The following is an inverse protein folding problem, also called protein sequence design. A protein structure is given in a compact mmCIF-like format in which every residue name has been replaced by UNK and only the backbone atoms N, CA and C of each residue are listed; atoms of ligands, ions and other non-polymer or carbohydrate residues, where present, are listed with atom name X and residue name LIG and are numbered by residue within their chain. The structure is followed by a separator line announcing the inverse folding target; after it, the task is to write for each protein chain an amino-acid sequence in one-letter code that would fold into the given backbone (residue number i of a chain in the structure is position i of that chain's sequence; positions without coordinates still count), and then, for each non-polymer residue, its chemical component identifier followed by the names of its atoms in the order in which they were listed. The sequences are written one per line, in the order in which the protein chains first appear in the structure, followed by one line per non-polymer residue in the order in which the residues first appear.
data_IF_190339575920
#
_entry.id   IF_190339575920
#
_cell.length_a   1.000
_cell.length_b   1.000
_cell.length_c   1.000
_cell.angle_alpha   90.00
_cell.angle_beta   90.00
_cell.angle_gamma   90.00
#
_symmetry.space_group_name_H-M   'P 1'
#
loop_
_entity.id
_entity.type
_entity.pdbx_description
1 polymer ?
#
# COMPACT_ATOMS: atom_id res chain seq x y z
N UNK A 1 10.63 -2.93 11.93
CA UNK A 1 9.79 -3.16 10.89
C UNK A 1 8.53 -4.69 11.34
N UNK A 2 9.39 -5.59 11.30
CA UNK A 2 8.81 -6.87 11.56
C UNK A 2 8.33 -6.93 13.57
N UNK A 3 8.96 -6.88 14.19
CA UNK A 3 8.26 -6.43 15.42
C UNK A 3 7.46 -5.98 15.54
N UNK A 4 7.61 -4.46 14.81
CA UNK A 4 6.21 -3.55 14.90
C UNK A 4 5.14 -4.08 14.06
N UNK A 5 5.22 -4.60 12.96
CA UNK A 5 4.17 -5.61 12.52
C UNK A 5 3.63 -6.38 13.14
N UNK A 6 3.89 -7.22 14.30
CA UNK A 6 3.81 -8.23 15.18
C UNK A 6 3.09 -7.66 16.36
N UNK A 7 3.19 -6.43 17.07
CA UNK A 7 2.87 -5.46 17.61
C UNK A 7 0.96 -5.28 16.94
N UNK A 8 1.22 -4.66 15.66
CA UNK A 8 0.11 -4.55 14.97
C UNK A 8 -0.94 -5.59 15.01
N UNK A 9 -0.22 -6.99 14.74
CA UNK A 9 -1.21 -7.77 15.06
C UNK A 9 -1.85 -8.35 15.96
N UNK A 10 -1.32 -8.11 17.23
CA UNK A 10 -1.51 -7.88 18.53
C UNK A 10 -2.25 -10.05 18.17
N UNK A 11 -1.61 -10.36 18.42
CA UNK A 11 -1.68 -12.01 18.20
C UNK A 11 -1.53 -13.23 19.79
N UNK A 12 -2.22 -14.04 19.68
CA UNK A 12 -2.06 -14.64 20.83
C UNK A 12 -0.56 -15.62 20.65
N UNK A 13 0.10 -15.85 21.65
CA UNK A 13 1.35 -16.66 21.34
C UNK A 13 1.34 -18.17 20.36
N UNK A 14 2.14 -19.09 19.83
CA UNK A 14 1.99 -20.33 18.97
C UNK A 14 0.35 -19.94 17.76
N UNK A 15 0.33 -18.88 17.67
CA UNK A 15 -0.59 -18.64 16.46
C UNK A 15 0.19 -19.80 15.41
N UNK A 16 -0.27 -19.85 14.38
CA UNK A 16 0.09 -20.29 12.77
C UNK A 16 -0.20 -19.14 11.77
N UNK A 17 1.01 -18.72 11.20
CA UNK A 17 1.16 -17.25 10.47
C UNK A 17 1.62 -18.03 8.80
N UNK A 18 0.79 -16.74 7.95
CA UNK A 18 1.82 -17.06 7.04
C UNK A 18 2.51 -15.74 6.32
N UNK A 19 4.08 -16.01 5.94
CA UNK A 19 4.80 -15.06 5.68
C UNK A 19 4.86 -14.77 4.29
N UNK A 20 4.62 -13.37 4.23
CA UNK A 20 4.27 -13.73 2.31
C UNK A 20 5.27 -12.42 1.72
N UNK A 21 6.16 -12.87 1.27
CA UNK A 21 7.93 -12.28 0.84
C UNK A 21 8.71 -12.60 1.74
N UNK A 22 8.85 -13.47 2.58
CA UNK A 22 9.41 -13.99 3.19
C UNK A 22 10.83 -13.84 3.17
N UNK A 23 11.35 -13.82 2.35
CA UNK A 23 12.96 -13.48 1.76
C UNK A 23 14.29 -14.52 2.53
N UNK A 24 14.72 -14.17 2.95
CA UNK A 24 15.93 -15.66 3.44
C UNK A 24 15.13 -15.55 4.74
N UNK A 25 14.28 -15.18 5.21
CA UNK A 25 13.99 -15.50 6.75
C UNK A 25 13.69 -14.63 7.41
N UNK A 26 14.46 -13.41 7.76
CA UNK A 26 14.90 -12.62 8.70
C UNK A 26 12.68 -12.31 9.67
N UNK A 27 12.13 -12.03 8.55
CA UNK A 27 10.97 -12.20 9.27
C UNK A 27 10.13 -12.86 10.19
N UNK A 28 11.24 -14.64 9.58
CA UNK A 28 9.79 -15.29 10.59
C UNK A 28 10.60 -16.03 11.78
N UNK A 29 12.77 -15.63 11.44
CA UNK A 29 13.08 -15.86 13.00
C UNK A 29 12.30 -15.27 13.74
N UNK A 30 11.66 -13.93 13.69
CA UNK A 30 11.29 -13.07 14.51
C UNK A 30 9.83 -13.82 15.31
N UNK A 31 9.32 -14.03 14.06
CA UNK A 31 8.24 -14.94 14.01
C UNK A 31 8.26 -15.91 15.38
N UNK A 32 9.18 -16.55 14.92
CA UNK A 32 9.24 -18.03 16.02
C UNK A 32 9.91 -17.31 17.35
N UNK A 33 10.90 -16.29 17.51
CA UNK A 33 11.68 -16.18 18.55
C UNK A 33 10.50 -15.05 19.59
N UNK A 34 9.56 -14.37 19.14
CA UNK A 34 8.64 -13.40 19.66
C UNK A 34 7.35 -13.80 20.28
N UNK A 35 7.09 -15.04 19.02
CA UNK A 35 5.91 -15.69 20.09
C UNK A 35 5.20 -17.13 19.91
N UNK A 36 6.81 -18.09 19.58
CA UNK A 36 6.51 -18.92 19.32
C UNK A 36 5.80 -19.78 18.48
N UNK A 37 5.52 -18.99 17.38
CA UNK A 37 4.82 -18.93 16.23
C UNK A 37 5.32 -20.18 15.09
N UNK A 38 3.99 -21.01 14.45
CA UNK A 38 4.52 -21.67 13.59
C UNK A 38 4.42 -20.58 12.46
N UNK A 39 4.97 -20.97 10.77
CA UNK A 39 4.87 -20.24 9.90
C UNK A 39 5.04 -20.99 8.44
N UNK A 40 4.54 -20.63 7.70
CA UNK A 40 5.09 -20.89 6.11
C UNK A 40 5.60 -19.55 5.72
N UNK A 41 6.28 -19.65 5.05
CA UNK A 41 7.08 -18.29 3.97
C UNK A 41 6.97 -18.64 2.39
N UNK A 42 6.35 -17.70 1.92
CA UNK A 42 6.43 -17.75 0.41
C UNK A 42 7.31 -16.63 -0.11
N UNK A 43 8.22 -16.70 -1.04
CA UNK A 43 9.01 -15.87 -2.13
C UNK A 43 8.86 -16.54 -3.16
N UNK A 44 9.23 -15.13 -4.23
CA UNK A 44 9.16 -15.82 -5.33
C UNK A 44 11.09 -15.96 -5.98
N UNK A 45 11.97 -15.37 -5.04
CA UNK A 45 12.67 -15.81 -5.45
C UNK A 45 13.83 -16.98 -4.84
N UNK A 46 14.20 -17.58 -5.79
CA UNK A 46 15.02 -19.21 -5.11
C UNK A 46 16.30 -19.00 -4.49
N UNK A 47 16.96 -17.36 -5.19
CA UNK A 47 18.37 -16.95 -3.98
C UNK A 47 18.25 -16.48 -2.57
N UNK A 48 17.08 -16.09 -2.57
CA UNK A 48 16.60 -15.78 -0.98
C UNK A 48 16.49 -16.83 -0.30
N UNK A 49 15.43 -18.03 -0.55
CA UNK A 49 14.88 -18.91 -0.28
C UNK A 49 16.36 -19.58 0.28
N UNK A 50 17.43 -19.57 -0.87
CA UNK A 50 18.26 -20.61 -1.02
C UNK A 50 19.14 -20.20 0.17
N UNK A 51 19.09 -18.69 0.41
CA UNK A 51 19.92 -18.41 1.65
C UNK A 51 19.17 -18.55 2.81
N UNK A 52 17.84 -18.61 2.86
CA UNK A 52 16.87 -19.21 4.27
C UNK A 52 17.50 -20.19 4.86
N UNK A 53 17.44 -21.18 3.90
CA UNK A 53 17.87 -22.76 3.91
C UNK A 53 19.16 -22.55 5.08
N UNK A 54 20.24 -21.98 4.69
CA UNK A 54 21.36 -21.58 5.44
C UNK A 54 20.94 -20.99 6.82
N UNK A 55 20.11 -20.88 7.35
CA UNK A 55 20.04 -19.98 8.45
C UNK A 55 18.90 -20.87 9.51
N UNK A 56 18.81 -22.10 9.58
CA UNK A 56 18.35 -23.23 10.47
C UNK A 56 16.92 -22.41 10.66
N UNK A 57 15.89 -22.21 10.09
CA UNK A 57 14.68 -21.70 10.09
C UNK A 57 13.62 -22.82 10.43
N UNK A 58 13.16 -22.53 11.45
CA UNK A 58 11.99 -23.49 11.63
C UNK A 58 10.57 -23.54 10.53
N UNK A 59 10.06 -22.67 10.07
CA UNK A 59 9.13 -22.33 9.29
C UNK A 59 9.28 -22.71 7.88
N UNK A 60 8.46 -23.66 7.22
CA UNK A 60 8.34 -23.96 5.77
C UNK A 60 8.43 -23.00 4.75
N UNK A 61 9.49 -22.97 3.75
CA UNK A 61 9.88 -22.15 2.85
C UNK A 61 9.43 -22.79 1.39
N UNK A 62 8.88 -21.74 0.70
CA UNK A 62 7.66 -22.08 -0.62
C UNK A 62 7.98 -20.91 -1.45
N UNK A 63 8.76 -21.31 -2.87
CA UNK A 63 8.28 -21.00 -3.83
C UNK A 63 7.86 -20.40 -4.75
N UNK A 64 7.11 -19.23 -4.53
CA UNK A 64 5.90 -18.76 -4.92
C UNK A 64 5.69 -17.09 -5.50
N UNK A 65 4.75 -17.22 -6.29
CA UNK A 65 4.45 -16.60 -6.75
C UNK A 65 3.05 -15.61 -6.07
N UNK A 66 3.35 -14.61 -5.36
CA UNK A 66 2.13 -13.91 -4.34
C UNK A 66 0.82 -13.71 -5.30
N UNK A 67 1.36 -13.04 -6.36
CA UNK A 67 -0.25 -12.81 -7.82
C UNK A 67 -0.64 -13.22 -7.94
N UNK A 68 -0.20 -14.64 -8.13
CA UNK A 68 -0.85 -15.89 -8.74
C UNK A 68 -1.76 -16.31 -7.41
N UNK A 69 -1.96 -15.79 -6.67
CA UNK A 69 -2.70 -15.85 -5.67
C UNK A 69 -2.29 -17.30 -4.29
N UNK A 70 -2.71 -17.28 -3.27
CA UNK A 70 -2.36 -17.85 -1.97
C UNK A 70 -2.39 -19.14 -1.77
N UNK A 71 -1.87 -20.02 -1.59
CA UNK A 71 -2.22 -21.92 -2.24
C UNK A 71 -2.36 -22.22 -1.20
N UNK A 72 -3.21 -21.95 -0.22
CA UNK A 72 -3.66 -22.77 0.95
C UNK A 72 -5.23 -23.01 1.06
N UNK A 73 -5.63 -24.07 1.45
CA UNK A 73 -7.11 -24.23 1.97
C UNK A 73 -7.76 -23.24 2.86
N UNK A 74 -9.34 -23.02 2.49
CA UNK A 74 -9.21 -21.78 3.35
C UNK A 74 -9.66 -22.02 4.81
N UNK A 75 -9.45 -21.30 5.60
CA UNK A 75 -9.11 -21.20 7.21
C UNK A 75 -8.05 -21.55 7.38
N UNK A 76 -6.72 -21.81 6.89
CA UNK A 76 -5.74 -22.58 7.51
C UNK A 76 -4.95 -21.38 8.47
N UNK A 77 -4.87 -20.32 7.80
CA UNK A 77 -4.00 -19.41 9.08
C UNK A 77 -4.89 -18.34 9.62
N UNK A 78 -4.04 -18.32 11.10
CA UNK A 78 -4.61 -17.03 12.04
C UNK A 78 -4.00 -15.71 12.19
N UNK A 79 -3.39 -15.70 11.08
CA UNK A 79 -2.73 -14.57 10.63
C UNK A 79 -1.80 -14.51 9.33
N UNK A 80 -1.74 -13.41 8.63
CA UNK A 80 -0.97 -13.57 8.01
C UNK A 80 0.10 -11.97 8.14
N UNK A 81 1.51 -11.99 7.86
CA UNK A 81 2.58 -10.63 7.56
C UNK A 81 3.22 -10.84 6.48
N UNK A 82 3.67 -9.58 6.03
CA UNK A 82 4.39 -9.12 4.91
C UNK A 82 5.47 -8.03 4.91
N UNK A 83 6.79 -8.10 5.42
CA UNK A 83 7.28 -6.89 5.45
C UNK A 83 7.72 -6.93 4.00
N UNK A 84 7.93 -5.53 3.67
CA UNK A 84 8.66 -4.74 2.34
C UNK A 84 8.08 -5.95 1.41
N UNK A 85 7.41 -6.36 0.86
CA UNK A 85 7.23 -7.06 -0.19
C UNK A 85 5.91 -6.70 -1.16
N UNK A 86 4.93 -6.54 -0.38
CA UNK A 86 3.34 -6.28 -1.67
C UNK A 86 3.64 -5.01 -2.42
N UNK A 87 4.12 -4.47 -2.17
CA UNK A 87 4.58 -3.60 -3.21
C UNK A 87 4.91 -3.59 -5.03
N UNK A 88 5.66 -4.83 -4.70
CA UNK A 88 6.25 -5.75 -6.01
C UNK A 88 4.68 -5.84 -6.94
N UNK A 89 3.72 -6.43 -6.28
CA UNK A 89 2.41 -6.72 -6.94
C UNK A 89 2.07 -5.35 -7.46
N UNK A 90 2.11 -4.21 -7.20
CA UNK A 90 1.88 -2.86 -8.40
C UNK A 90 3.06 -2.57 -9.44
N UNK A 91 3.85 -3.84 -9.56
CA UNK A 91 4.90 -3.53 -10.80
C UNK A 91 4.16 -4.46 -12.14
N UNK A 92 4.81 -3.52 -13.01
CA UNK A 92 4.28 -4.77 -14.36
C UNK A 92 5.47 -4.65 -15.11
N UNK A 93 5.96 -5.77 -14.38
CA UNK A 93 7.14 -6.00 -15.54
C UNK A 93 7.23 -6.77 -16.93
N UNK A 94 6.05 -7.14 -16.68
CA UNK A 94 5.92 -8.12 -17.98
C UNK A 94 4.77 -7.30 -18.74
N UNK A 95 4.07 -7.62 -20.01
CA UNK A 95 3.50 -7.38 -20.25
C UNK A 95 2.04 -8.00 -20.72
N UNK A 96 2.23 -9.06 -20.19
CA UNK A 96 0.73 -9.68 -19.60
C UNK A 96 0.55 -10.06 -18.17
N UNK A 97 1.27 -9.27 -17.29
CA UNK A 97 0.98 -9.15 -15.72
C UNK A 97 -0.26 -7.96 -15.67
N UNK A 98 -1.58 -7.89 -15.63
CA UNK A 98 -1.96 -6.59 -15.40
C UNK A 98 -2.01 -6.39 -13.83
N UNK A 99 -1.30 -5.78 -12.98
CA UNK A 99 -0.83 -5.54 -11.56
C UNK A 99 -2.34 -5.47 -10.73
N UNK A 100 -3.67 -5.17 -11.51
CA UNK A 100 -4.60 -4.72 -10.54
C UNK A 100 -5.35 -6.25 -10.27
N UNK A 101 -5.61 -7.04 -11.43
CA UNK A 101 -5.71 -8.33 -11.56
C UNK A 101 -5.02 -9.46 -10.64
N UNK A 102 -3.61 -9.26 -10.84
CA UNK A 102 -2.63 -9.88 -9.46
C UNK A 102 -2.93 -9.50 -8.37
N UNK A 103 -2.83 -8.20 -7.94
CA UNK A 103 -3.54 -7.30 -6.47
C UNK A 103 -4.61 -8.19 -5.84
N UNK A 104 -5.80 -8.26 -7.10
CA UNK A 104 -7.13 -8.92 -6.59
C UNK A 104 -7.28 -10.09 -6.15
N UNK A 105 -6.11 -10.64 -7.32
CA UNK A 105 -5.94 -12.41 -7.03
C UNK A 105 -5.10 -12.77 -5.71
N UNK A 106 -4.31 -11.57 -5.52
CA UNK A 106 -3.80 -11.61 -3.83
C UNK A 106 -4.65 -11.45 -2.89
N UNK A 107 -5.24 -10.90 -2.65
CA UNK A 107 -6.44 -10.28 -1.67
C UNK A 107 -7.70 -11.31 -1.58
N UNK A 108 -8.03 -11.43 -2.80
CA UNK A 108 -9.05 -12.67 -2.35
C UNK A 108 -8.67 -14.01 -2.19
N UNK A 109 -7.35 -14.32 -2.58
CA UNK A 109 -6.87 -15.87 -1.90
C UNK A 109 -6.46 -15.61 -0.51
N UNK A 110 -6.03 -14.93 -0.17
CA UNK A 110 -5.77 -14.38 1.11
C UNK A 110 -6.77 -14.37 2.20
N UNK A 111 -7.69 -13.79 1.78
CA UNK A 111 -9.18 -13.52 2.50
C UNK A 111 -9.34 -14.68 2.53
N UNK A 112 -9.23 -15.62 1.74
CA UNK A 112 -10.17 -17.10 1.87
C UNK A 112 -9.09 -17.98 2.61
N UNK A 113 -7.86 -17.81 2.78
CA UNK A 113 -6.95 -18.29 3.41
C UNK A 113 -6.65 -18.35 4.70
N UNK A 114 -6.80 -16.92 5.28
CA UNK A 114 -7.36 -16.77 6.81
C UNK A 114 -8.40 -17.43 7.38
N UNK A 115 -8.43 -17.84 8.54
CA UNK A 115 -9.10 -18.07 9.25
C UNK A 115 -10.54 -16.70 9.48
N UNK A 116 -11.70 -16.82 9.74
CA UNK A 116 -12.66 -15.69 9.90
C UNK A 116 -12.22 -14.87 11.18
N UNK A 117 -12.16 -13.52 11.26
CA UNK A 117 -11.51 -12.77 12.31
C UNK A 117 -10.10 -12.89 11.96
N UNK A 118 -9.46 -13.09 10.94
CA UNK A 118 -8.14 -13.91 10.78
C UNK A 118 -7.14 -12.27 10.55
N UNK A 119 -6.32 -12.02 10.86
CA UNK A 119 -5.56 -10.21 10.97
C UNK A 119 -4.20 -10.63 9.70
N UNK A 120 -3.98 -9.20 9.02
CA UNK A 120 -3.26 -9.35 8.09
C UNK A 120 -2.42 -8.16 7.91
N UNK A 121 -1.23 -7.64 8.45
CA UNK A 121 -0.40 -7.13 8.11
C UNK A 121 0.92 -6.85 7.49
N UNK A 122 0.57 -5.71 6.89
CA UNK A 122 1.82 -5.62 5.72
C UNK A 122 2.23 -4.31 5.81
N UNK A 123 4.06 -4.19 5.97
CA UNK A 123 5.05 -3.09 5.74
C UNK A 123 5.03 -3.19 4.15
N UNK A 124 5.01 -2.06 3.74
CA UNK A 124 5.03 -1.90 2.45
C UNK A 124 5.48 0.04 1.91
N UNK A 125 6.35 -0.07 0.87
CA UNK A 125 6.62 1.00 0.39
C UNK A 125 6.27 1.74 -0.85
N UNK A 126 4.85 2.29 -0.91
CA UNK A 126 4.32 2.80 -1.62
C UNK A 126 5.12 4.16 -2.64
N UNK A 127 4.30 4.06 -3.91
CA UNK A 127 5.49 4.85 -4.73
C UNK A 127 4.82 5.99 -4.69
N UNK A 128 3.56 6.46 -4.53
CA UNK A 128 2.80 7.04 -4.78
C UNK A 128 1.04 7.07 -4.03
N UNK A 129 0.11 8.05 -4.06
CA UNK A 129 -0.92 7.95 -2.93
C UNK A 129 -2.06 7.29 -3.81
N UNK A 130 -1.56 7.13 -5.23
CA UNK A 130 -2.38 6.27 -6.24
C UNK A 130 -2.07 4.68 -5.99
N UNK A 131 -0.89 4.32 -5.65
CA UNK A 131 -0.63 2.54 -5.50
C UNK A 131 -1.11 2.23 -3.29
N UNK A 132 -1.52 3.45 -3.07
CA UNK A 132 -1.85 3.19 -1.61
C UNK A 132 -3.44 3.18 -1.55
N UNK A 133 -4.19 4.27 -2.24
CA UNK A 133 -5.79 3.87 -2.60
C UNK A 133 -6.04 2.71 -3.34
N UNK A 134 -4.90 2.43 -4.41
CA UNK A 134 -5.61 0.92 -5.31
C UNK A 134 -5.11 -0.76 -4.27
N UNK A 135 -4.29 -0.49 -3.52
CA UNK A 135 -4.39 -1.14 -2.62
C UNK A 135 -5.19 -1.43 -1.36
N UNK A 136 -5.45 -0.24 -0.86
CA UNK A 136 -6.98 -0.38 0.11
C UNK A 136 -8.30 -0.75 -0.39
N UNK A 137 -8.07 -0.03 -2.03
CA UNK A 137 -9.31 -0.74 -2.79
C UNK A 137 -9.71 -1.71 -2.71
N UNK A 138 -8.29 -3.11 -3.35
CA UNK A 138 -8.28 -4.21 -3.54
C UNK A 138 -8.45 -5.03 -2.39
N UNK A 139 -8.17 -4.73 -1.44
CA UNK A 139 -8.69 -4.91 -0.18
C UNK A 139 -9.50 -5.38 0.39
N UNK A 140 -10.34 -3.98 0.51
CA UNK A 140 -11.60 -3.29 0.61
C UNK A 140 -12.45 -4.49 0.04
N UNK A 141 -12.35 -4.60 -1.34
CA UNK A 141 -13.35 -5.29 -2.54
C UNK A 141 -13.40 -6.94 -1.97
N UNK A 142 -11.92 -7.62 -1.51
CA UNK A 142 -11.94 -8.42 -1.47
C UNK A 142 -12.47 -8.86 0.45
N UNK A 143 -13.08 -8.23 0.31
CA UNK A 143 -13.94 -8.25 2.24
C UNK A 143 -13.48 -7.69 3.77
N UNK A 144 -11.51 -7.39 3.21
CA UNK A 144 -11.05 -6.87 4.65
C UNK A 144 -11.31 -5.75 4.93
N UNK A 145 -11.88 -5.39 6.06
CA UNK A 145 -12.02 -4.67 7.26
C UNK A 145 -10.67 -3.33 7.62
N UNK A 146 -10.33 -2.57 8.44
CA UNK A 146 -8.98 -2.24 8.60
C UNK A 146 -8.59 -0.31 8.38
N UNK A 147 -7.46 -0.08 8.24
CA UNK A 147 -6.92 0.52 7.56
C UNK A 147 -5.57 0.61 7.49
N UNK A 148 -4.68 1.89 7.40
CA UNK A 148 -3.41 2.27 7.19
C UNK A 148 -2.80 2.78 8.64
N UNK A 149 -1.45 2.32 8.95
CA UNK A 149 -1.06 3.11 9.98
C UNK A 149 0.14 3.20 9.78
N UNK A 150 0.63 4.59 9.90
CA UNK A 150 1.99 5.38 9.13
C UNK A 150 2.44 5.74 10.62
N UNK A 151 4.16 5.40 10.73
CA UNK A 151 5.10 5.54 12.25
C UNK A 151 5.83 6.79 10.98
N UNK A 152 6.19 7.70 11.75
CA UNK A 152 7.14 8.83 11.03
C UNK A 152 6.65 9.47 10.74
N UNK A 153 5.11 9.78 10.16
CA UNK A 153 4.07 10.52 8.62
C UNK A 153 5.05 11.94 8.18
N UNK A 154 5.45 12.68 9.33
CA UNK A 154 6.73 13.91 8.97
C UNK A 154 8.19 13.66 8.63
N UNK A 155 8.71 11.95 8.69
CA UNK A 155 10.02 12.32 8.33
C UNK A 155 10.11 11.20 7.09
N UNK A 156 9.98 11.92 5.77
CA UNK A 156 10.26 11.29 4.83
C UNK A 156 11.58 9.86 4.22
N UNK A 157 11.95 10.50 5.41
CA UNK A 157 13.58 9.45 5.50
C UNK A 157 12.98 8.12 6.40
N UNK A 158 12.18 8.15 7.66
CA UNK A 158 11.78 7.35 8.48
C UNK A 158 10.24 6.99 8.51
N UNK A 159 9.22 7.52 7.38
CA UNK A 159 8.10 6.77 7.56
C UNK A 159 7.85 5.57 6.86
N UNK A 160 6.98 4.48 7.54
CA UNK A 160 6.80 3.93 7.15
C UNK A 160 5.32 3.54 7.11
N UNK A 161 4.56 2.98 6.39
CA UNK A 161 3.24 2.64 6.00
C UNK A 161 3.09 0.89 6.50
N UNK A 162 2.30 0.64 7.24
CA UNK A 162 1.46 -0.82 7.41
C UNK A 162 0.31 -0.46 7.15
N UNK A 163 -0.29 -1.74 6.24
CA UNK A 163 -1.49 -2.20 5.78
C UNK A 163 -1.99 -3.02 7.07
N UNK A 164 -2.93 -2.29 7.67
CA UNK A 164 -3.51 -3.00 8.89
C UNK A 164 -5.10 -3.99 8.93
N UNK A 165 -5.02 -4.78 8.85
CA UNK A 165 -6.71 -5.63 8.29
C UNK A 165 -6.84 -6.64 8.73
N UNK A 166 -8.12 -7.26 9.22
CA UNK A 166 -8.69 -8.39 9.49
C UNK A 166 -9.78 -8.62 8.57
N UNK A 167 -9.92 -9.71 8.72
CA UNK A 167 -11.16 -11.05 7.58
C UNK A 167 -12.62 -11.02 8.72
N UNK A 168 -13.27 -10.72 7.93
CA UNK A 168 -15.03 -10.60 8.33
C UNK A 168 -15.04 -10.03 9.83
N UNK A 169 -16.25 -10.18 10.51
CA UNK A 169 -16.34 -9.74 11.61
C UNK A 169 -15.75 -10.48 12.48
N UNK A 170 -14.56 -9.98 13.71
CA UNK A 170 -14.16 -10.69 14.75
C UNK A 170 -15.42 -11.44 15.50
N UNK A 171 -15.31 -12.94 16.39
CA UNK A 171 -15.67 -13.37 16.60
C UNK A 171 -16.22 -12.66 18.33
N UNK A 172 -17.30 -12.66 19.27
CA UNK A 172 -17.46 -11.54 20.36
C UNK A 172 -16.20 -12.45 21.35
N UNK A 173 -15.76 -11.50 21.61
CA UNK A 173 -14.26 -12.02 22.72
C UNK A 173 -13.08 -12.02 22.46
N UNK A 174 -12.54 -11.51 20.71
CA UNK A 174 -11.29 -11.68 21.05
C UNK A 174 -10.58 -10.67 20.59
N UNK A 175 -9.40 -10.23 21.20
CA UNK A 175 -8.81 -8.95 21.27
C UNK A 175 -8.58 -8.35 20.09
N UNK A 176 -9.27 -6.85 19.67
CA UNK A 176 -9.38 -6.20 18.59
C UNK A 176 -8.21 -5.90 17.98
N UNK A 177 -7.92 -5.54 16.91
CA UNK A 177 -6.44 -5.11 16.04
C UNK A 177 -6.47 -3.53 16.68
N UNK A 178 -5.25 -3.10 17.23
CA UNK A 178 -4.65 -1.94 17.59
C UNK A 178 -5.37 -0.71 16.74
N UNK A 179 -5.85 -0.43 16.72
CA UNK A 179 -6.64 0.72 15.94
C UNK A 179 -5.92 2.10 16.61
N UNK A 180 -5.29 2.54 17.32
CA UNK A 180 -5.00 3.78 17.70
C UNK A 180 -4.14 4.28 16.49
N UNK A 181 -4.49 5.10 15.87
CA UNK A 181 -3.49 5.97 14.85
C UNK A 181 -4.11 5.55 13.14
N UNK A 182 -4.81 4.48 13.37
CA UNK A 182 -6.07 4.49 12.23
C UNK A 182 -6.57 5.28 11.87
N UNK A 183 -6.39 6.05 10.57
CA UNK A 183 -6.80 6.96 9.81
C UNK A 183 -8.25 6.39 9.23
N UNK A 184 -9.32 6.60 9.93
CA UNK A 184 -10.86 5.71 8.99
C UNK A 184 -11.41 6.92 8.45
N UNK A 185 -11.12 6.08 7.30
CA UNK A 185 -11.61 6.56 5.69
C UNK A 185 -12.74 7.64 5.39
N UNK A 186 -13.92 7.66 6.28
CA UNK A 186 -15.34 8.02 6.58
C UNK A 186 -14.96 9.50 6.52
N UNK A 187 -14.34 10.39 7.00
CA UNK A 187 -14.30 11.73 6.50
C UNK A 187 -13.70 11.94 5.55
N UNK A 188 -13.13 11.22 4.94
CA UNK A 188 -11.97 11.75 3.77
C UNK A 188 -12.92 11.75 2.54
N UNK A 189 -13.80 10.40 2.57
CA UNK A 189 -14.91 10.36 1.23
C UNK A 189 -15.84 11.66 0.95
N UNK A 190 -16.56 12.04 2.00
CA UNK A 190 -17.07 13.21 1.86
C UNK A 190 -16.48 14.30 1.25
N UNK A 191 -14.93 14.90 1.89
CA UNK A 191 -14.40 15.55 1.46
C UNK A 191 -13.85 15.47 0.15
N UNK A 192 -13.46 14.39 -0.73
CA UNK A 192 -13.18 13.77 -1.85
C UNK A 192 -14.65 13.46 -3.07
N UNK A 193 -15.94 13.44 -2.37
CA UNK A 193 -16.74 13.72 -3.01
C UNK A 193 -17.27 15.13 -3.36
N UNK A 194 -16.95 16.11 -2.19
CA UNK A 194 -17.24 17.32 -2.31
C UNK A 194 -16.43 18.08 -3.34
N UNK A 195 -15.10 17.87 -3.62
CA UNK A 195 -14.34 18.20 -3.61
C UNK A 195 -14.05 17.88 -5.61
N UNK A 196 -14.26 16.38 -5.64
CA UNK A 196 -14.89 15.99 -7.24
C UNK A 196 -16.28 16.41 -7.69
N UNK A 197 -16.97 17.15 -7.15
CA UNK A 197 -18.04 17.55 -7.84
C UNK A 197 -17.86 19.23 -7.91
N UNK A 198 -17.18 20.08 -7.06
CA UNK A 198 -16.48 20.90 -7.34
C UNK A 198 -15.64 20.80 -8.97
N UNK A 199 -15.03 19.72 -9.16
CA UNK A 199 -13.92 19.82 -10.00
C UNK A 199 -15.17 19.42 -11.52
N UNK A 200 -16.48 18.78 -11.42
CA UNK A 200 -17.08 18.41 -12.24
C UNK A 200 -17.88 19.78 -12.90
N UNK A 201 -17.85 20.88 -11.78
CA UNK A 201 -18.29 22.22 -12.75
C UNK A 201 -17.67 23.15 -13.48
N UNK A 202 -17.47 22.80 -14.90
CA UNK A 202 -16.71 24.34 -15.48
C UNK A 202 -15.49 24.32 -15.52
N UNK A 203 -14.93 24.06 -16.14
CA UNK A 203 -13.77 24.26 -16.38
C UNK A 203 -13.49 25.70 -17.51
N UNK A 204 -13.72 26.82 -16.96
CA UNK A 204 -13.01 28.00 -17.98
C UNK A 204 -11.24 28.02 -18.15
N UNK A 205 -11.18 27.29 -19.44
CA UNK A 205 -10.02 27.05 -19.51
C UNK A 205 -9.32 28.60 -19.99
N UNK A 206 -8.22 28.95 -18.62
CA UNK A 206 -7.68 30.04 -18.89
C UNK A 206 -6.59 30.44 -20.33
N UNK A 207 -7.30 31.26 -20.66
CA UNK A 207 -6.63 31.67 -21.82
C UNK A 207 -5.36 31.88 -21.88
N UNK A 208 -4.35 31.84 -23.03
CA UNK A 208 -2.81 31.93 -23.11
C UNK A 208 -2.56 33.58 -22.69
N UNK A 209 -3.27 34.70 -22.77
CA UNK A 209 -3.33 36.11 -22.65
C UNK A 209 -3.06 36.22 -21.04
N UNK A 210 -4.44 35.65 -20.41
CA UNK A 210 -4.97 35.33 -18.74
C UNK A 210 -3.33 35.09 -18.24
N UNK A 211 -3.30 33.34 -18.59
CA UNK A 211 -1.47 32.74 -18.14
C UNK A 211 -0.55 33.61 -17.95
N UNK A 212 -0.32 34.56 -19.48
CA UNK A 212 0.86 35.33 -19.46
C UNK A 212 0.92 36.67 -18.35
N UNK A 213 0.15 36.88 -18.10
CA UNK A 213 -0.03 38.27 -16.95
C UNK A 213 -0.26 37.49 -15.99
N UNK A 214 -0.36 36.36 -15.56
CA UNK A 214 -0.36 36.32 -14.04
C UNK A 214 1.07 35.64 -13.92
N UNK A 215 1.56 35.27 -14.78
CA UNK A 215 3.56 34.52 -14.74
C UNK A 215 4.20 36.46 -14.70
N UNK A 216 3.51 37.28 -15.14
CA UNK A 216 4.30 38.38 -15.22
C UNK A 216 4.08 39.69 -13.94
N UNK A 217 2.91 39.36 -13.26
CA UNK A 217 2.90 39.80 -12.25
C UNK A 217 3.57 39.15 -11.03
N UNK A 218 3.84 38.33 -10.94
CA UNK A 218 4.38 37.12 -10.27
C UNK A 218 5.52 37.33 -10.65
N UNK A 219 6.20 37.38 -11.33
CA UNK A 219 8.12 38.09 -11.65
C UNK A 219 8.36 39.20 -10.99
N UNK A 220 7.34 40.13 -11.35
CA UNK A 220 7.17 41.73 -10.60
C UNK A 220 7.11 41.27 -9.21
N UNK A 221 6.40 40.80 -8.71
CA UNK A 221 6.44 40.66 -6.78
C UNK A 221 7.49 39.68 -6.56
N UNK A 222 8.40 39.05 -7.28
CA UNK A 222 9.89 38.72 -6.96
C UNK A 222 10.92 39.26 -7.36
N UNK A 223 10.21 41.00 -7.69
CA UNK A 223 11.48 42.05 -7.78
C UNK A 223 12.42 41.17 -9.58
N UNK A 224 11.98 40.80 -9.95
CA UNK A 224 12.66 40.40 -11.45
C UNK A 224 12.00 41.70 -12.65
N UNK A 225 12.85 42.15 -13.10
CA UNK A 225 12.48 42.98 -14.13
C UNK A 225 11.94 42.10 -15.44
N UNK A 226 10.51 42.56 -15.93
CA UNK A 226 9.51 41.84 -16.49
C UNK A 226 9.26 42.88 -17.32
N UNK A 227 9.11 42.52 -18.96
CA UNK A 227 8.66 43.23 -20.49
C UNK A 227 6.66 43.62 -19.37
N UNK A 228 6.74 45.29 -20.56
CA UNK A 228 5.80 45.81 -20.28
C UNK A 228 4.74 45.12 -21.03
N UNK A 229 3.18 45.43 -20.71
CA UNK A 229 2.23 45.18 -21.48
C UNK A 229 2.03 45.08 -22.29
N UNK A 230 1.40 44.28 -23.70
CA UNK A 230 1.10 44.92 -25.15
C UNK A 230 0.23 44.06 -25.40
N UNK A 231 -0.68 45.12 -26.50
CA UNK A 231 -1.96 44.48 -26.94
C UNK A 231 -1.64 43.64 -27.72
N UNK A 232 -0.62 42.52 -28.19
CA UNK A 232 -0.26 41.77 -28.81
C UNK A 232 0.08 40.66 -27.45
N UNK A 233 -0.13 40.70 -26.29
CA UNK A 233 0.36 39.63 -25.53
C UNK A 233 -0.50 38.02 -25.95
N UNK A 234 0.59 37.18 -25.69
CA UNK A 234 -0.10 35.71 -26.00
C UNK A 234 -1.11 35.73 -27.49
N UNK A 235 -0.60 36.66 -28.53
CA UNK A 235 -1.34 36.34 -29.84
C UNK A 235 -0.07 35.52 -30.45
N UNK A 236 -0.35 34.35 -31.09
CA UNK A 236 0.86 33.69 -32.38
C UNK A 236 0.82 35.02 -33.42
N UNK A 237 2.21 34.85 -33.29
CA UNK A 237 2.59 35.17 -34.35
C UNK A 237 3.08 34.64 -35.83
N UNK A 238 2.68 35.13 -37.08
CA UNK A 238 2.46 34.54 -38.39
C UNK A 238 4.18 34.13 -38.64
N UNK A 239 4.17 32.94 -39.15
CA UNK A 239 5.63 32.89 -39.76
C UNK A 239 6.27 33.86 -41.11
N UNK A 240 6.85 34.75 -40.93
CA UNK A 240 7.14 35.36 -42.35
C UNK A 240 8.35 34.85 -43.10
N UNK A 241 7.74 34.29 -44.03
CA UNK A 241 8.89 33.64 -45.15
C UNK A 241 10.23 34.58 -45.44
#
# INVERSE_FOLDING_TARGET
MTLRALELLNLQPCSFILDIGCGSGLSGEILTQEGDHVWCGLDISPSMLATGLSRELEGDLMLQDMGTGIPFRAGSFDAAISISAIQWLCNADTSYNDPKQRLMRFFNTLYAALKKGGKFVAQFYPKNDDQVDDILQSAKVAGFSGGLVVDDPESKKNKKYYLVLSSGAPPQGEEQVNLDGVTMDEENVNLKKQLRQRLKGGKDKESAKSFILRKKELMKRRGRKVAKDSKFTGRKRRHRF
#
